data_IF_095455836673
#
_entry.id   IF_095455836673
#
_cell.length_a   1.000
_cell.length_b   1.000
_cell.length_c   1.000
_cell.angle_alpha   90.00
_cell.angle_beta   90.00
_cell.angle_gamma   90.00
#
_symmetry.space_group_name_H-M   'P 1'
#
loop_
_entity.id
_entity.type
_entity.pdbx_description
1 polymer ?
#
# COMPACT_ATOMS: atom_id res chain seq x y z
N UNK A 1 -0.02 13.74 12.27
CA UNK A 1 1.38 13.75 12.83
C UNK A 1 2.59 13.51 11.64
N UNK A 2 3.77 14.25 12.26
CA UNK A 2 4.71 14.56 11.30
C UNK A 2 5.13 13.32 11.62
N UNK A 3 6.15 12.92 10.81
CA UNK A 3 7.49 11.97 10.95
C UNK A 3 8.50 12.34 10.31
N UNK A 4 9.67 12.05 11.57
CA UNK A 4 10.96 12.81 11.37
C UNK A 4 11.82 11.95 9.68
N UNK A 5 12.09 13.00 9.29
CA UNK A 5 12.76 12.45 8.02
C UNK A 5 14.34 13.04 7.89
N UNK A 6 15.57 12.49 7.45
CA UNK A 6 15.66 11.02 7.50
C UNK A 6 15.63 10.54 9.10
N UNK A 7 15.29 9.44 9.11
CA UNK A 7 14.66 8.11 9.92
C UNK A 7 15.84 7.37 10.40
N UNK A 8 16.01 7.74 11.64
CA UNK A 8 17.12 6.13 12.20
C UNK A 8 16.54 5.63 13.97
N UNK A 9 16.69 4.16 13.95
CA UNK A 9 15.91 3.98 15.09
C UNK A 9 17.19 3.95 16.29
N UNK A 10 16.88 4.01 17.44
CA UNK A 10 17.88 3.89 18.48
C UNK A 10 18.48 2.56 18.46
N UNK A 11 19.63 2.87 18.74
CA UNK A 11 20.83 1.54 18.11
C UNK A 11 20.68 0.74 19.11
N UNK A 12 19.69 0.32 20.13
CA UNK A 12 19.46 -0.42 20.76
C UNK A 12 18.28 -1.40 20.54
N UNK A 13 17.64 -0.83 19.92
CA UNK A 13 16.74 -1.34 19.24
C UNK A 13 16.87 -1.74 17.86
N UNK A 14 17.99 -2.24 17.46
CA UNK A 14 18.87 -2.75 15.75
C UNK A 14 18.57 -3.95 16.26
N UNK A 15 18.57 -4.77 15.76
CA UNK A 15 19.20 -6.36 15.50
C UNK A 15 20.77 -6.51 15.19
N UNK A 16 20.82 -5.33 15.36
CA UNK A 16 22.43 -5.37 14.75
C UNK A 16 23.05 -3.99 14.18
N UNK A 17 24.35 -4.17 14.01
CA UNK A 17 24.49 -2.84 12.76
C UNK A 17 23.59 -2.00 11.47
N UNK A 18 23.48 -1.37 10.85
CA UNK A 18 22.77 -1.03 10.10
C UNK A 18 23.38 -1.62 8.80
N UNK A 19 23.30 -1.86 7.36
CA UNK A 19 23.67 -2.21 6.15
C UNK A 19 24.18 -0.87 5.73
N UNK A 20 25.40 -0.97 5.47
CA UNK A 20 26.29 0.13 4.20
C UNK A 20 25.68 0.02 2.65
N UNK A 21 25.55 1.44 2.25
CA UNK A 21 24.84 1.15 1.13
C UNK A 21 25.57 0.11 -0.08
N UNK A 22 27.11 0.63 0.23
CA UNK A 22 27.79 -0.85 -0.91
C UNK A 22 27.39 -2.44 -0.53
N UNK A 23 27.01 -2.49 0.73
CA UNK A 23 26.51 -4.14 1.03
C UNK A 23 24.76 -4.53 0.34
N UNK A 24 24.02 -3.28 0.28
CA UNK A 24 22.70 -3.24 -0.26
C UNK A 24 22.54 -3.55 -1.64
N UNK A 25 23.86 -2.30 -2.40
CA UNK A 25 23.78 -3.07 -3.66
C UNK A 25 24.37 -3.94 -4.29
N UNK A 26 25.35 -4.49 -3.70
CA UNK A 26 26.06 -5.67 -4.21
C UNK A 26 25.18 -7.30 -4.05
N UNK A 27 23.63 -7.21 -2.79
CA UNK A 27 23.20 -8.09 -2.32
C UNK A 27 22.59 -8.74 -3.59
N UNK A 28 22.95 -10.02 -3.67
CA UNK A 28 22.08 -10.92 -4.36
C UNK A 28 21.09 -11.70 -4.00
N UNK A 29 20.35 -12.18 -2.69
CA UNK A 29 19.35 -12.49 -2.37
C UNK A 29 18.37 -11.29 -2.42
N UNK A 30 17.17 -11.60 -3.35
CA UNK A 30 16.10 -10.76 -3.63
C UNK A 30 15.00 -11.21 -3.09
N UNK A 31 14.04 -10.59 -2.81
CA UNK A 31 12.72 -10.96 -2.80
C UNK A 31 11.95 -10.80 -3.90
N UNK A 32 10.68 -11.32 -4.41
CA UNK A 32 10.09 -11.20 -5.03
C UNK A 32 9.32 -10.03 -5.39
N UNK A 33 8.92 -9.49 -6.45
CA UNK A 33 8.20 -8.29 -6.43
C UNK A 33 7.20 -8.18 -7.52
N UNK A 34 6.13 -7.74 -7.61
CA UNK A 34 4.72 -7.88 -8.36
C UNK A 34 5.43 -6.64 -9.45
N UNK A 35 6.24 -6.18 -9.70
CA UNK A 35 6.37 -4.85 -10.46
C UNK A 35 8.41 -4.47 -10.86
N UNK A 36 8.27 -4.52 -12.08
CA UNK A 36 9.80 -4.53 -12.00
C UNK A 36 9.81 -2.47 -11.95
N UNK A 37 9.14 -1.91 -11.50
CA UNK A 37 9.13 -0.27 -11.18
C UNK A 37 10.70 0.09 -10.48
N UNK A 38 11.65 0.43 -11.27
CA UNK A 38 12.21 1.21 -10.24
C UNK A 38 13.02 0.78 -8.81
N UNK A 39 12.52 -0.36 -8.04
CA UNK A 39 13.05 -0.50 -6.67
C UNK A 39 13.48 -1.53 -6.62
N UNK A 40 14.75 -2.22 -5.66
CA UNK A 40 15.55 -3.56 -5.44
C UNK A 40 14.79 -3.48 -4.01
N UNK A 41 14.76 -4.97 -3.65
CA UNK A 41 14.24 -5.17 -1.96
C UNK A 41 15.05 -6.43 -2.16
N UNK A 42 16.21 -6.05 -1.08
CA UNK A 42 17.38 -7.33 -1.24
C UNK A 42 17.17 -7.56 0.84
N UNK A 43 17.45 -8.74 0.80
CA UNK A 43 17.80 -9.06 2.35
C UNK A 43 19.47 -9.41 2.70
N UNK A 44 19.25 -8.54 3.75
CA UNK A 44 20.62 -8.56 4.54
C UNK A 44 20.91 -9.23 5.47
N UNK A 45 22.16 -10.25 5.73
CA UNK A 45 22.25 -11.06 6.84
C UNK A 45 20.97 -11.43 7.03
N UNK A 46 19.86 -11.71 7.13
CA UNK A 46 18.82 -12.48 7.05
C UNK A 46 17.60 -11.91 8.67
N UNK A 47 18.54 -10.01 8.80
CA UNK A 47 17.82 -9.57 9.62
C UNK A 47 17.03 -8.27 9.41
N UNK A 48 17.30 -7.82 7.98
CA UNK A 48 16.70 -6.46 7.34
C UNK A 48 16.51 -6.81 6.18
N UNK A 49 15.28 -6.40 5.49
CA UNK A 49 15.08 -5.80 4.25
C UNK A 49 15.08 -4.58 4.21
N UNK A 50 15.63 -4.32 2.89
CA UNK A 50 16.53 -3.36 2.49
C UNK A 50 15.61 -2.59 1.35
N UNK A 51 14.78 -1.91 1.31
CA UNK A 51 13.86 -1.06 0.05
C UNK A 51 14.40 0.30 -1.09
N UNK A 52 15.08 0.40 -2.01
CA UNK A 52 15.61 1.30 -2.88
C UNK A 52 15.08 1.34 -4.16
N UNK A 53 15.70 2.75 -4.62
CA UNK A 53 15.49 3.07 -6.25
C UNK A 53 14.45 4.47 -6.34
N UNK A 54 14.80 4.82 -8.06
CA UNK A 54 13.96 5.39 -7.97
C UNK A 54 12.70 6.47 -7.89
N UNK A 55 12.02 4.81 -7.74
CA UNK A 55 10.55 4.90 -7.66
C UNK A 55 9.55 4.73 -6.29
N UNK A 56 11.09 4.27 -5.32
CA UNK A 56 10.76 4.27 -3.81
C UNK A 56 10.42 5.88 -3.21
N UNK A 57 9.00 5.60 -2.41
CA UNK A 57 8.64 6.65 -1.90
C UNK A 57 8.75 6.68 -0.16
N UNK A 58 8.74 8.07 0.27
CA UNK A 58 8.91 7.90 1.38
C UNK A 58 7.79 7.69 2.51
N UNK A 59 6.62 7.22 1.52
CA UNK A 59 5.10 6.77 2.10
C UNK A 59 5.12 5.44 3.02
N UNK A 60 5.94 4.55 2.91
CA UNK A 60 6.18 2.92 3.23
C UNK A 60 6.53 3.41 4.48
N UNK A 61 7.82 3.77 4.84
CA UNK A 61 8.44 4.20 5.84
C UNK A 61 7.56 5.50 7.28
N UNK A 62 6.46 6.32 6.50
CA UNK A 62 5.66 6.85 7.71
C UNK A 62 4.90 6.04 8.27
N UNK A 63 3.87 5.11 6.97
CA UNK A 63 2.74 4.11 7.12
C UNK A 63 3.42 2.99 8.10
N UNK A 64 4.85 2.91 8.27
CA UNK A 64 5.45 1.80 8.96
C UNK A 64 5.52 1.97 10.50
N UNK A 65 5.46 3.76 10.72
CA UNK A 65 6.02 4.20 11.87
C UNK A 65 4.66 4.30 12.09
N UNK A 66 3.55 4.89 11.43
CA UNK A 66 2.00 4.78 11.84
C UNK A 66 1.79 3.32 12.14
N UNK A 67 1.61 2.30 11.81
CA UNK A 67 0.85 1.08 12.48
C UNK A 67 1.61 0.46 13.45
N UNK A 68 2.95 0.70 13.78
CA UNK A 68 3.57 0.64 15.23
C UNK A 68 3.45 1.00 16.12
N UNK A 69 3.01 2.22 16.33
CA UNK A 69 2.09 2.71 17.49
C UNK A 69 0.78 2.32 17.73
N UNK A 70 -0.11 1.47 16.58
CA UNK A 70 -1.32 0.83 16.75
C UNK A 70 -1.27 -0.90 17.07
N UNK A 71 0.47 -0.86 17.08
CA UNK A 71 0.59 -2.83 17.65
C UNK A 71 -0.26 -3.15 16.37
N UNK A 72 -0.19 -2.98 14.97
CA UNK A 72 -0.49 -3.76 13.78
C UNK A 72 0.51 -4.45 13.13
N UNK A 73 0.71 -5.43 13.16
CA UNK A 73 1.81 -6.52 12.77
C UNK A 73 2.50 -6.00 11.17
N UNK A 74 3.43 -5.68 11.35
CA UNK A 74 4.28 -5.04 10.48
C UNK A 74 5.75 -4.93 10.79
N UNK A 75 6.45 -5.17 9.62
CA UNK A 75 8.18 -5.12 10.03
C UNK A 75 8.30 -3.45 10.78
N UNK A 76 9.28 -3.54 11.11
CA UNK A 76 9.31 -2.20 11.82
C UNK A 76 10.89 -1.72 11.12
N UNK A 77 10.51 -0.21 11.04
CA UNK A 77 11.28 0.41 10.14
C UNK A 77 12.54 0.76 10.87
N UNK A 78 13.88 0.79 10.75
CA UNK A 78 14.97 0.62 11.64
C UNK A 78 15.55 1.81 10.50
N UNK A 79 15.53 2.63 9.84
CA UNK A 79 16.10 3.40 9.01
C UNK A 79 15.57 3.93 7.64
N UNK A 80 15.46 4.96 7.28
CA UNK A 80 14.49 5.82 6.14
C UNK A 80 15.59 6.97 5.92
N UNK A 81 16.59 7.35 4.52
CA UNK A 81 17.43 8.48 4.51
C UNK A 81 17.30 8.42 2.81
N UNK A 82 17.77 9.62 2.61
CA UNK A 82 18.44 9.70 1.48
C UNK A 82 20.03 9.94 0.82
N UNK A 83 20.33 9.00 0.11
CA UNK A 83 21.76 8.92 -0.16
C UNK A 83 21.92 9.67 -1.88
N UNK A 84 22.46 10.78 -1.95
CA UNK A 84 21.51 11.59 -3.52
C UNK A 84 20.57 11.42 -3.64
N UNK A 85 19.75 10.98 -4.77
CA UNK A 85 18.47 11.18 -5.20
C UNK A 85 18.09 9.06 -4.95
N UNK A 86 18.88 8.72 -4.28
CA UNK A 86 18.07 7.57 -3.94
C UNK A 86 17.81 7.08 -2.67
N UNK A 87 16.34 6.83 -2.35
CA UNK A 87 15.77 6.84 -1.20
C UNK A 87 16.17 4.96 -0.64
N UNK A 88 17.03 5.21 0.61
CA UNK A 88 16.90 3.63 1.35
C UNK A 88 15.75 3.24 2.35
N UNK A 89 14.97 2.19 2.24
CA UNK A 89 13.91 2.26 3.39
C UNK A 89 14.72 0.89 4.13
N UNK A 90 15.24 0.67 5.10
CA UNK A 90 15.95 -0.34 6.15
C UNK A 90 14.62 -0.79 7.21
N UNK A 91 13.96 -1.83 6.95
CA UNK A 91 13.38 -2.60 8.15
C UNK A 91 13.71 -3.68 7.94
N UNK A 92 12.80 -4.45 9.44
CA UNK A 92 12.63 -5.88 10.03
C UNK A 92 12.53 -6.88 8.49
N UNK A 93 13.28 -7.99 8.47
CA UNK A 93 13.42 -9.11 7.63
C UNK A 93 11.70 -9.93 8.38
N UNK A 94 10.78 -10.20 8.54
CA UNK A 94 9.93 -10.84 9.01
C UNK A 94 10.20 -12.64 7.94
N UNK A 95 10.43 -13.44 9.00
CA UNK A 95 10.28 -15.27 8.08
C UNK A 95 8.93 -15.45 8.65
N UNK A 96 8.76 -15.25 7.33
CA UNK A 96 7.30 -16.19 6.89
C UNK A 96 7.18 -17.05 5.46
N UNK A 97 6.46 -18.10 5.59
CA UNK A 97 5.76 -18.60 4.40
C UNK A 97 4.27 -17.87 4.62
N UNK A 98 3.84 -17.60 3.24
CA UNK A 98 3.13 -16.71 2.70
C UNK A 98 1.36 -18.00 3.21
N UNK A 99 0.93 -16.96 3.15
CA UNK A 99 -1.38 -17.60 4.04
C UNK A 99 -1.89 -17.94 4.88
N UNK A 100 -2.22 -16.56 5.44
CA UNK A 100 -3.91 -17.46 6.56
C UNK A 100 -3.88 -16.45 7.91
N UNK A 101 -4.88 -15.99 8.20
CA UNK A 101 -5.48 -15.44 9.24
C UNK A 101 -5.21 -13.78 9.59
N UNK A 102 -5.52 -12.82 8.48
CA UNK A 102 -5.72 -11.34 8.78
C UNK A 102 -6.33 -10.30 9.33
N UNK A 103 -7.63 -11.42 9.36
CA UNK A 103 -9.09 -10.76 10.18
C UNK A 103 -9.50 -10.00 11.52
N UNK A 104 -7.91 -10.22 11.94
CA UNK A 104 -7.89 -9.20 13.74
C UNK A 104 -7.33 -7.89 12.95
N UNK A 105 -6.08 -7.96 12.22
CA UNK A 105 -5.62 -6.99 12.13
C UNK A 105 -6.11 -5.67 10.79
N UNK A 106 -6.90 -6.55 10.11
CA UNK A 106 -7.70 -5.45 9.12
C UNK A 106 -8.98 -4.82 9.83
N UNK A 107 -9.53 -5.98 10.66
CA UNK A 107 -10.96 -5.58 11.62
C UNK A 107 -10.09 -4.09 12.73
N UNK A 108 -9.05 -4.42 12.82
CA UNK A 108 -8.39 -3.24 13.75
C UNK A 108 -8.02 -1.55 13.03
N UNK A 109 -7.63 -2.26 11.91
CA UNK A 109 -7.36 -0.93 10.84
C UNK A 109 -8.28 -0.01 10.26
N UNK A 110 -9.44 -1.20 10.02
CA UNK A 110 -10.64 -0.67 9.67
C UNK A 110 -11.44 0.35 10.82
N UNK A 111 -11.32 -0.27 11.98
CA UNK A 111 -12.06 0.46 13.44
C UNK A 111 -11.30 1.59 13.72
N UNK A 112 -9.98 2.44 12.96
CA UNK A 112 -9.65 3.78 13.31
C UNK A 112 -10.94 4.86 13.32
N UNK A 113 -10.02 5.64 13.81
CA UNK A 113 -11.43 6.86 14.19
C UNK A 113 -10.81 7.61 12.57
N UNK A 114 -11.87 8.04 12.04
CA UNK A 114 -11.81 9.16 10.87
C UNK A 114 -11.17 10.53 10.66
N UNK A 115 -9.54 10.55 10.16
CA UNK A 115 -9.56 11.84 10.65
C UNK A 115 -9.81 13.06 9.86
N UNK A 116 -11.11 12.75 8.85
CA UNK A 116 -11.91 13.79 8.01
C UNK A 116 -11.12 14.19 7.00
N UNK A 117 -10.06 13.54 6.38
CA UNK A 117 -9.73 13.93 5.17
C UNK A 117 -9.14 12.43 4.24
N UNK A 118 -9.34 12.76 2.84
CA UNK A 118 -8.31 11.35 2.12
C UNK A 118 -7.02 12.16 2.28
N UNK A 119 -6.01 11.01 2.19
CA UNK A 119 -4.24 11.55 2.02
C UNK A 119 -3.69 10.70 2.31
N UNK A 120 -2.17 10.32 2.29
CA UNK A 120 -1.13 9.94 3.18
C UNK A 120 -1.04 10.10 4.53
N UNK A 121 -0.65 9.08 5.68
CA UNK A 121 -0.96 8.64 7.04
C UNK A 121 -0.24 10.00 7.53
N UNK A 122 1.13 10.99 6.41
CA UNK A 122 1.51 12.37 6.69
C UNK A 122 0.82 13.51 6.49
N UNK A 123 -0.75 13.33 5.93
CA UNK A 123 -1.72 14.24 5.48
C UNK A 123 -0.94 14.86 4.34
N UNK A 124 -0.36 14.11 3.58
CA UNK A 124 0.15 14.53 2.44
C UNK A 124 -0.74 13.54 1.13
N UNK A 125 -0.38 14.23 -0.32
CA UNK A 125 -1.02 13.07 -1.48
C UNK A 125 -1.19 12.24 -1.49
N UNK A 126 -2.11 11.27 -1.87
CA UNK A 126 -2.36 10.01 -1.72
C UNK A 126 -1.27 8.89 -2.71
N UNK A 127 -1.16 8.10 -1.91
CA UNK A 127 0.05 7.24 -2.29
C UNK A 127 -0.57 5.79 -2.97
N UNK A 128 -0.77 6.40 -4.25
CA UNK A 128 -1.50 5.77 -5.47
C UNK A 128 -1.46 5.99 -6.98
N UNK A 129 -1.06 5.16 -7.87
CA UNK A 129 -0.64 5.70 -8.86
C UNK A 129 -1.99 6.03 -9.82
N UNK A 130 -3.15 5.65 -9.72
CA UNK A 130 -4.62 6.54 -9.58
C UNK A 130 -4.65 8.07 -9.38
N UNK A 131 -3.46 8.47 -8.63
CA UNK A 131 -3.35 9.96 -8.13
C UNK A 131 -1.77 10.61 -8.31
N UNK A 132 -0.82 9.54 -9.22
CA UNK A 132 0.30 10.58 -10.18
C UNK A 132 0.79 11.44 -11.11
N UNK A 133 1.34 12.23 -10.87
CA UNK A 133 1.52 13.38 -11.44
C UNK A 133 2.55 14.17 -11.60
N UNK A 134 3.25 13.90 -12.75
CA UNK A 134 4.96 14.03 -12.60
C UNK A 134 5.02 16.18 -12.16
N UNK A 135 4.36 16.64 -12.84
CA UNK A 135 4.18 18.03 -12.37
C UNK A 135 4.07 18.19 -11.14
N UNK A 136 3.30 17.41 -10.32
CA UNK A 136 2.70 17.25 -9.23
C UNK A 136 1.42 17.89 -8.46
N UNK A 137 0.79 18.06 -9.14
CA UNK A 137 -0.85 18.95 -9.81
C UNK A 137 -1.55 18.46 -8.44
N UNK A 138 -1.81 19.26 -7.59
CA UNK A 138 -2.45 18.65 -6.19
C UNK A 138 -3.75 18.48 -6.52
N UNK A 139 -4.48 18.99 -7.44
CA UNK A 139 -6.03 18.84 -7.86
C UNK A 139 -5.73 17.35 -8.11
N UNK A 140 -4.48 16.62 -8.84
CA UNK A 140 -4.78 14.91 -9.41
C UNK A 140 -3.71 14.30 -7.59
N UNK A 141 -3.03 14.75 -7.41
CA UNK A 141 -1.90 14.38 -6.04
C UNK A 141 -3.42 14.56 -4.72
N UNK A 142 -3.65 15.57 -4.53
CA UNK A 142 -4.30 16.03 -3.02
C UNK A 142 -3.49 16.11 -2.11
N UNK A 143 -3.60 15.93 -0.59
CA UNK A 143 -4.54 15.47 0.03
C UNK A 143 -5.71 15.95 -0.54
N UNK A 144 -7.20 15.17 -0.04
CA UNK A 144 -8.36 15.75 -0.41
C UNK A 144 -9.44 16.13 0.87
N UNK A 145 -10.18 17.23 0.95
CA UNK A 145 -11.58 17.00 2.56
C UNK A 145 -12.29 15.94 2.19
N UNK A 146 -13.33 16.15 0.87
CA UNK A 146 -14.18 15.47 0.01
C UNK A 146 -14.02 14.40 -0.62
N UNK A 147 -15.36 13.38 -0.39
CA UNK A 147 -15.18 12.52 -1.32
C UNK A 147 -15.20 13.09 -2.92
N UNK A 148 -16.10 13.84 -3.13
CA UNK A 148 -16.35 14.23 -4.84
C UNK A 148 -14.76 15.09 -4.95
N UNK A 149 -13.81 15.71 -4.28
CA UNK A 149 -12.85 15.77 -4.39
C UNK A 149 -11.66 14.63 -5.44
N UNK A 150 -11.98 13.20 -4.53
CA UNK A 150 -11.22 12.24 -4.98
C UNK A 150 -11.77 11.63 -5.63
N UNK A 151 -13.18 11.49 -5.97
CA UNK A 151 -13.03 10.82 -7.00
C UNK A 151 -12.96 11.83 -8.82
N UNK A 152 -12.77 13.11 -8.51
CA UNK A 152 -12.84 14.24 -9.42
C UNK A 152 -11.18 13.96 -9.67
N UNK A 153 -10.42 13.76 -8.45
CA UNK A 153 -8.67 13.94 -8.81
C UNK A 153 -8.49 12.49 -9.83
N UNK A 154 -9.36 11.24 -9.66
CA UNK A 154 -9.11 10.06 -10.66
C UNK A 154 -9.55 10.42 -11.62
N UNK A 155 -10.48 11.26 -12.03
CA UNK A 155 -10.80 11.68 -13.28
C UNK A 155 -10.25 12.63 -13.89
N UNK A 156 -9.29 13.14 -13.37
CA UNK A 156 -8.52 14.41 -13.87
C UNK A 156 -7.10 13.70 -14.30
N UNK A 157 -6.67 12.55 -13.38
CA UNK A 157 -5.46 11.63 -13.71
C UNK A 157 -5.43 11.31 -14.94
N UNK A 158 -6.67 10.46 -15.15
CA UNK A 158 -7.24 9.91 -16.97
C UNK A 158 -7.47 10.82 -17.51
N UNK A 159 -8.08 12.20 -17.56
CA UNK A 159 -7.64 13.04 -18.65
C UNK A 159 -5.68 13.77 -18.93
N UNK A 160 -5.19 13.74 -18.08
CA UNK A 160 -3.69 14.45 -17.74
C UNK A 160 -2.86 13.07 -18.95
N UNK A 161 -2.98 11.58 -18.05
CA UNK A 161 -2.80 10.44 -18.83
C UNK A 161 -2.91 10.40 -20.22
N UNK A 162 -4.61 10.60 -20.74
CA UNK A 162 -4.32 10.50 -22.04
C UNK A 162 -4.06 11.56 -22.73
N UNK A 163 -3.81 12.98 -22.24
CA UNK A 163 -3.44 14.19 -22.58
C UNK A 163 -1.76 14.07 -23.06
N UNK A 164 -1.59 13.66 -22.38
CA UNK A 164 0.49 12.90 -22.11
C UNK A 164 0.64 12.34 -23.45
N UNK A 165 -0.14 11.50 -24.18
CA UNK A 165 -0.67 10.54 -25.08
C UNK A 165 -0.87 11.09 -26.34
N UNK A 166 -1.24 12.02 -26.41
CA UNK A 166 -1.99 13.08 -27.37
C UNK A 166 -3.18 12.55 -28.02
N UNK A 167 -3.74 11.85 -27.23
CA UNK A 167 -5.40 11.31 -27.22
C UNK A 167 -6.19 11.88 -26.20
N UNK A 168 -7.11 11.27 -26.66
CA UNK A 168 -8.70 11.77 -26.44
C UNK A 168 -9.36 10.73 -25.71
N UNK A 169 -9.92 10.77 -24.52
CA UNK A 169 -10.82 9.50 -23.71
C UNK A 169 -11.92 10.06 -23.56
N UNK A 170 -13.21 9.42 -23.93
CA UNK A 170 -14.42 9.66 -23.76
C UNK A 170 -14.98 8.86 -22.86
N UNK A 171 -14.05 8.30 -22.00
CA UNK A 171 -14.23 7.43 -20.78
C UNK A 171 -13.87 7.97 -19.92
N UNK A 172 -12.74 8.85 -20.15
CA UNK A 172 -12.57 10.14 -19.10
C UNK A 172 -13.39 10.90 -19.29
N UNK A 173 -14.04 11.45 -19.72
CA UNK A 173 -15.52 12.27 -20.27
C UNK A 173 -16.31 11.96 -19.44
N UNK A 174 -16.77 10.60 -19.46
CA UNK A 174 -17.32 9.70 -18.63
C UNK A 174 -17.09 10.38 -17.20
N UNK A 175 -15.83 9.42 -16.76
CA UNK A 175 -15.18 9.14 -15.39
C UNK A 175 -15.53 10.18 -15.02
N UNK A 176 -15.33 11.96 -15.33
CA UNK A 176 -15.30 13.41 -15.13
C UNK A 176 -16.69 13.96 -14.59
N UNK A 177 -18.02 13.02 -15.37
CA UNK A 177 -19.01 13.63 -15.00
C UNK A 177 -19.78 12.75 -14.01
N UNK A 178 -19.37 11.42 -13.74
CA UNK A 178 -20.22 10.67 -12.82
C UNK A 178 -19.19 10.44 -11.52
N UNK A 179 -18.14 10.05 -11.68
CA UNK A 179 -16.87 9.51 -10.71
C UNK A 179 -17.27 10.38 -9.80
N UNK A 180 -17.56 11.83 -9.56
CA UNK A 180 -17.18 12.48 -8.45
C UNK A 180 -18.87 12.32 -7.39
N UNK A 181 -19.85 11.87 -7.97
CA UNK A 181 -21.32 12.14 -7.90
C UNK A 181 -21.98 10.61 -7.58
N UNK A 182 -21.20 9.17 -7.96
CA UNK A 182 -21.42 8.19 -7.59
C UNK A 182 -20.94 7.11 -6.93
N UNK A 183 -19.93 7.38 -6.14
CA UNK A 183 -19.14 6.63 -4.90
C UNK A 183 -19.10 8.13 -3.78
N UNK A 184 -20.05 8.01 -3.03
CA UNK A 184 -20.58 8.67 -2.07
C UNK A 184 -20.81 8.26 -1.03
N UNK A 185 -20.59 9.17 0.17
CA UNK A 185 -20.87 8.46 2.09
C UNK A 185 -19.87 7.73 2.51
N UNK A 186 -18.69 7.70 1.89
CA UNK A 186 -17.74 6.58 2.41
C UNK A 186 -16.38 7.50 3.18
N UNK A 187 -16.72 7.65 4.56
CA UNK A 187 -15.66 7.84 4.98
C UNK A 187 -14.43 7.61 5.32
N UNK A 188 -13.19 8.36 5.17
CA UNK A 188 -12.04 8.63 5.52
C UNK A 188 -11.87 7.54 6.16
N UNK A 189 -11.47 6.17 5.61
CA UNK A 189 -10.37 4.73 6.48
C UNK A 189 -9.34 4.07 6.52
N UNK A 190 -8.21 3.80 7.48
CA UNK A 190 -7.53 3.48 7.09
C UNK A 190 -6.99 2.21 6.31
N UNK A 191 -6.59 1.95 4.83
CA UNK A 191 -6.42 1.33 4.48
C UNK A 191 -4.89 0.87 3.92
N UNK A 192 -4.44 -0.40 3.72
CA UNK A 192 -3.36 -0.85 3.11
C UNK A 192 -2.91 -0.28 2.08
N UNK A 193 -3.92 -0.71 0.83
CA UNK A 193 -3.87 -0.31 -0.33
C UNK A 193 -3.79 -1.36 -1.43
N UNK A 194 -2.42 -2.34 -0.94
CA UNK A 194 -2.09 -3.17 -1.69
C UNK A 194 -2.26 -4.61 -0.70
N UNK A 195 -3.78 -4.91 -0.51
CA UNK A 195 -3.89 -5.96 0.03
C UNK A 195 -3.76 -7.46 -0.76
N UNK A 196 -2.48 -7.85 -1.50
CA UNK A 196 -2.86 -9.00 -2.27
C UNK A 196 -1.95 -9.90 -1.31
N UNK A 197 -2.44 -11.75 -1.69
CA UNK A 197 -1.63 -12.50 -0.70
C UNK A 197 -0.62 -12.71 -0.46
N UNK A 198 1.07 -12.19 -1.92
CA UNK A 198 2.10 -12.12 -1.53
C UNK A 198 2.31 -10.94 -0.36
N UNK A 199 1.37 -10.35 0.14
CA UNK A 199 2.00 -8.38 0.87
C UNK A 199 1.66 -9.69 2.46
N UNK A 200 0.92 -10.60 3.09
CA UNK A 200 0.26 -11.24 3.65
C UNK A 200 1.51 -12.21 3.99
N UNK A 201 2.47 -12.31 5.24
CA UNK A 201 3.54 -12.95 5.73
C UNK A 201 2.69 -13.87 6.93
N UNK A 202 3.21 -15.18 7.35
CA UNK A 202 2.65 -16.04 7.65
C UNK A 202 3.84 -17.27 8.39
N UNK A 203 3.70 -17.37 9.64
CA UNK A 203 4.56 -18.52 10.41
C UNK A 203 4.15 -19.58 10.86
N UNK A 204 4.53 -20.82 10.45
CA UNK A 204 3.92 -22.19 10.93
C UNK A 204 3.69 -22.09 11.78
N UNK A 205 3.18 -22.83 13.12
CA UNK A 205 2.68 -23.19 14.13
C UNK A 205 2.39 -24.91 13.93
N UNK A 206 2.89 -25.72 15.07
CA UNK A 206 2.27 -26.61 15.75
C UNK A 206 1.58 -26.88 16.34
N UNK A 207 0.03 -27.24 16.49
CA UNK A 207 -0.92 -26.83 16.79
C UNK A 207 -0.43 -28.53 18.38
N UNK A 208 -0.01 -27.93 19.40
CA UNK A 208 0.32 -29.01 20.45
C UNK A 208 -1.02 -29.96 21.22
N UNK A 209 -1.77 -29.36 20.72
CA UNK A 209 -3.07 -30.33 21.00
C UNK A 209 -3.16 -31.68 20.19
N UNK A 210 -3.57 -31.07 18.41
CA UNK A 210 -3.53 -31.88 17.36
C UNK A 210 -2.71 -31.96 16.57
N UNK A 211 -1.35 -31.64 17.14
CA UNK A 211 0.07 -32.31 16.29
C UNK A 211 -0.10 -31.89 14.82
N UNK A 212 -1.03 -31.13 14.18
CA UNK A 212 -1.37 -30.40 12.78
C UNK A 212 -0.47 -29.31 12.68
N UNK A 213 -0.36 -29.06 11.55
CA UNK A 213 0.68 -27.82 11.29
C UNK A 213 -0.79 -26.56 10.80
N UNK A 214 -0.44 -25.59 11.39
CA UNK A 214 -1.41 -24.41 11.32
C UNK A 214 -0.81 -23.70 11.09
N UNK A 215 -1.32 -21.95 10.35
CA UNK A 215 -0.46 -20.94 9.88
C UNK A 215 -1.33 -19.42 10.84
N UNK A 216 -0.08 -18.61 11.26
CA UNK A 216 -0.66 -17.45 11.82
C UNK A 216 0.03 -16.41 11.27
N UNK A 217 -0.89 -15.29 10.97
CA UNK A 217 -0.07 -13.79 10.12
C UNK A 217 0.78 -13.45 11.26
N UNK A 218 2.59 -13.31 10.05
CA UNK A 218 2.99 -13.21 11.23
C UNK A 218 3.38 -11.09 10.53
N UNK A 219 3.39 -11.11 9.71
CA UNK A 219 2.85 -9.70 9.54
C UNK A 219 1.96 -9.27 8.31
N UNK A 220 1.74 -8.14 8.16
CA UNK A 220 1.23 -7.22 6.97
C UNK A 220 2.61 -6.36 6.29
N UNK A 221 3.06 -6.59 4.77
CA UNK A 221 4.16 -6.02 4.13
C UNK A 221 3.47 -5.22 2.71
N UNK A 222 4.22 -4.12 2.33
CA UNK A 222 4.80 -3.14 1.14
C UNK A 222 3.44 -2.59 1.57
N UNK A 223 3.49 -1.65 2.45
CA UNK A 223 2.79 -0.52 3.05
C UNK A 223 2.79 1.20 2.62
N UNK A 224 3.40 0.60 1.29
CA UNK A 224 3.80 1.77 0.42
C UNK A 224 2.16 2.81 -0.27
N UNK A 225 1.14 2.28 -0.23
CA UNK A 225 -0.14 2.27 -0.81
C UNK A 225 -0.82 2.88 0.31
N UNK A 226 -0.20 2.83 1.59
CA UNK A 226 -1.01 2.76 2.44
C UNK A 226 -1.50 4.45 2.73
N UNK A 227 -2.79 4.61 3.62
CA UNK A 227 -3.46 5.78 3.37
C UNK A 227 -4.43 6.23 3.93
N UNK A 228 -5.39 6.82 3.95
CA UNK A 228 -6.54 6.95 4.39
C UNK A 228 -7.94 7.62 2.89
N UNK A 229 -8.24 6.25 2.71
CA UNK A 229 -9.48 6.39 1.48
C UNK A 229 -10.68 6.16 2.05
N UNK A 230 -11.40 6.22 1.15
CA UNK A 230 -12.66 6.03 1.05
C UNK A 230 -13.07 4.71 1.27
N UNK A 231 -13.89 4.31 2.63
CA UNK A 231 -13.88 3.40 3.24
C UNK A 231 -14.21 1.80 1.93
N UNK A 232 -14.74 2.25 0.67
CA UNK A 232 -14.48 0.84 0.35
C UNK A 232 -13.37 0.65 -0.67
N UNK A 233 -12.85 1.67 -0.65
CA UNK A 233 -11.37 1.27 -1.07
C UNK A 233 -10.32 -0.25 -1.26
N UNK A 234 -9.99 -0.65 -0.23
CA UNK A 234 -9.58 -1.45 0.13
C UNK A 234 -10.00 -2.77 -0.69
N UNK A 235 -11.52 -3.50 -0.70
CA UNK A 235 -12.23 -3.65 -1.36
C UNK A 235 -12.05 -3.61 -3.35
N UNK A 236 -12.58 -2.21 -3.28
CA UNK A 236 -13.12 -2.39 -4.66
C UNK A 236 -11.63 -1.38 -5.54
N UNK A 237 -10.43 -1.47 -5.21
CA UNK A 237 -9.27 -1.13 -5.82
C UNK A 237 -8.43 -2.80 -5.94
N UNK A 238 -9.18 -3.68 -5.25
CA UNK A 238 -8.12 -5.07 -5.65
C UNK A 238 -9.26 -6.12 -6.55
N UNK A 239 -10.48 -5.42 -6.24
CA UNK A 239 -11.59 -6.43 -7.34
C UNK A 239 -11.24 -5.98 -8.87
N UNK A 240 -10.94 -5.07 -9.29
CA UNK A 240 -10.06 -5.43 -10.81
C UNK A 240 -9.42 -6.51 -11.06
N UNK A 241 -8.34 -6.62 -10.44
CA UNK A 241 -7.38 -7.74 -10.26
C UNK A 241 -7.21 -9.12 -9.59
N UNK A 242 -8.47 -9.21 -9.44
CA UNK A 242 -9.27 -11.18 -9.06
C UNK A 242 -9.22 -12.15 -9.94
N UNK A 243 -8.36 -12.45 -10.48
CA UNK A 243 -8.47 -13.38 -11.45
C UNK A 243 -9.16 -14.70 -11.41
N UNK A 244 -10.10 -14.53 -10.82
CA UNK A 244 -11.16 -15.60 -10.25
C UNK A 244 -10.35 -16.91 -10.78
N UNK A 245 -9.50 -17.42 -10.96
CA UNK A 245 -9.03 -18.89 -11.16
C UNK A 245 -8.65 -19.85 -9.90
N UNK A 246 -8.46 -19.25 -8.74
CA UNK A 246 -8.46 -20.09 -7.18
C UNK A 246 -9.51 -19.19 -6.26
N UNK A 247 -9.30 -19.78 -4.89
CA UNK A 247 -9.86 -19.35 -3.66
C UNK A 247 -9.52 -17.97 -3.31
N UNK A 248 -9.02 -17.44 -3.94
CA UNK A 248 -8.24 -16.12 -3.45
C UNK A 248 -9.70 -15.15 -3.31
N UNK A 249 -10.56 -15.02 -3.68
CA UNK A 249 -11.62 -14.33 -4.28
C UNK A 249 -12.70 -14.50 -3.02
N UNK A 250 -12.60 -15.86 -2.74
CA UNK A 250 -13.83 -16.08 -1.78
C UNK A 250 -12.78 -15.99 -0.28
N UNK A 251 -11.64 -15.76 0.11
CA UNK A 251 -11.19 -15.57 0.70
C UNK A 251 -11.28 -13.85 0.73
N UNK A 252 -11.21 -13.07 0.20
CA UNK A 252 -11.16 -11.57 0.15
C UNK A 252 -12.44 -11.32 0.61
N UNK A 253 -13.64 -11.98 0.07
CA UNK A 253 -15.04 -11.75 1.17
C UNK A 253 -15.17 -12.72 2.04
N UNK A 254 -14.58 -13.03 2.84
CA UNK A 254 -14.00 -13.68 4.01
C UNK A 254 -13.40 -12.00 4.99
N UNK A 255 -12.75 -11.20 4.56
CA UNK A 255 -11.78 -10.32 4.96
C UNK A 255 -12.34 -9.13 4.48
N UNK A 256 -13.15 -8.86 3.43
CA UNK A 256 -13.72 -7.59 3.57
C UNK A 256 -15.08 -7.69 3.26
N UNK A 257 -16.06 -6.46 3.26
CA UNK A 257 -17.42 -6.44 3.15
C UNK A 257 -17.18 -6.24 1.34
N UNK A 258 -18.08 -7.54 1.06
CA UNK A 258 -18.18 -7.28 -0.35
C UNK A 258 -18.90 -6.06 -1.00
N UNK A 259 -18.30 -5.04 -1.60
CA UNK A 259 -18.83 -3.85 -2.24
C UNK A 259 -19.21 -3.97 -3.58
N UNK A 260 -19.56 -4.77 -4.36
CA UNK A 260 -19.97 -5.16 -5.99
C UNK A 260 -20.08 -3.55 -6.85
N UNK A 261 -20.86 -3.13 -6.14
CA UNK A 261 -20.98 -2.02 -7.07
C UNK A 261 -19.52 -0.79 -6.87
N UNK A 262 -19.09 -0.67 -5.80
CA UNK A 262 -17.80 -0.08 -6.00
C UNK A 262 -16.86 -0.53 -6.74
N UNK A 263 -16.86 -1.89 -6.51
CA UNK A 263 -15.95 -2.67 -7.49
C UNK A 263 -15.93 -2.72 -8.57
N UNK A 264 -17.29 -2.81 -9.12
CA UNK A 264 -17.68 -2.44 -10.58
C UNK A 264 -17.59 -1.41 -11.45
N UNK A 265 -17.85 0.26 -10.67
CA UNK A 265 -17.28 1.60 -11.27
C UNK A 265 -15.77 0.96 -10.85
N UNK A 266 -14.64 1.29 -10.17
CA UNK A 266 -13.44 0.89 -10.42
C UNK A 266 -12.88 -0.14 -10.95
N UNK A 267 -13.49 -1.39 -11.44
CA UNK A 267 -13.46 -2.20 -12.75
C UNK A 267 -13.40 -1.07 -13.73
N UNK A 268 -14.56 -0.15 -13.84
CA UNK A 268 -14.09 1.00 -15.32
C UNK A 268 -13.09 2.02 -15.28
N UNK A 269 -12.73 2.29 -14.33
CA UNK A 269 -11.55 3.29 -13.59
C UNK A 269 -10.40 2.39 -13.84
N UNK A 270 -10.38 1.24 -13.86
CA UNK A 270 -9.41 0.39 -13.87
C UNK A 270 -8.97 0.32 -15.37
N UNK A 271 -9.91 -0.04 -16.49
CA UNK A 271 -9.98 -0.60 -17.37
C UNK A 271 -9.60 1.20 -18.50
N UNK A 272 -9.19 2.31 -17.95
CA UNK A 272 -9.03 3.34 -18.22
C UNK A 272 -7.85 3.96 -18.00
N UNK A 273 -7.01 3.20 -17.06
CA UNK A 273 -6.11 4.09 -16.46
C UNK A 273 -4.87 2.85 -16.53
N UNK A 274 -5.18 1.65 -16.52
CA UNK A 274 -4.20 0.40 -16.36
C UNK A 274 -3.84 -0.13 -18.08
N UNK A 275 -4.38 0.41 -19.06
CA UNK A 275 -3.85 0.43 -20.11
C UNK A 275 -2.62 1.03 -20.76
#
# INVERSE_FOLDING_TARGET
MAFPFPYYRDARQLPGPLPHPHEVERATRTLPKRSDYGGRLVVIRDKYVVKYGPLVTENEGYALLFVEQLNIAAPRLYAMYRDQDTLYIIMEYVPGVSLGTVWALLTEMRALPSPGFYGSVNRGPIPHRYFFSCEKDPTITGSFQTEEEFGKAIALRSKAMWSESNSHSFLSDYLARHLPLVLLNHPPTFTHGDLYRENILVKKIVNSATNKEEYEVAALVDWETAGWYPSYWEYAHIFPLLQWIDDWPAYIEKILDPLPLEGAMMRVVFSDLEF
#
